data_IF_022352465380
#
_entry.id   IF_022352465380
#
_cell.length_a   1.000
_cell.length_b   1.000
_cell.length_c   1.000
_cell.angle_alpha   90.00
_cell.angle_beta   90.00
_cell.angle_gamma   90.00
#
_symmetry.space_group_name_H-M   'P 1'
#
loop_
_entity.id
_entity.type
_entity.pdbx_description
1 polymer ?
#
# COMPACT_ATOMS: atom_id res chain seq x y z
N UNK A 1 -36.30 -1.45 -1.59
CA UNK A 1 -34.76 -1.62 -1.80
C UNK A 1 -33.50 -2.28 -1.05
N UNK A 2 -33.17 -3.14 -0.94
CA UNK A 2 -32.47 -3.23 0.39
C UNK A 2 -30.63 -2.84 -0.40
N UNK A 3 -30.88 -1.33 0.57
CA UNK A 3 -29.16 -0.71 0.24
C UNK A 3 -27.85 -0.77 0.48
N UNK A 4 -26.94 -2.04 -0.16
CA UNK A 4 -25.79 -2.78 0.49
C UNK A 4 -24.80 -1.55 0.55
N UNK A 5 -24.24 -1.43 1.57
CA UNK A 5 -23.46 -0.32 2.06
C UNK A 5 -21.86 -0.86 2.02
N UNK A 6 -21.05 -0.74 0.79
CA UNK A 6 -19.38 -0.26 1.22
C UNK A 6 -18.88 -0.20 2.84
N UNK A 7 -18.66 -1.22 3.39
CA UNK A 7 -18.22 -1.01 4.23
C UNK A 7 -16.91 -0.15 5.21
N UNK A 8 -16.37 0.60 5.39
CA UNK A 8 -14.74 0.80 5.70
C UNK A 8 -14.28 -0.39 6.20
N UNK A 9 -14.69 -1.09 6.95
CA UNK A 9 -14.12 -2.27 7.91
C UNK A 9 -13.62 -3.64 7.42
N UNK A 10 -14.53 -3.61 5.74
CA UNK A 10 -14.84 -4.75 5.12
C UNK A 10 -13.94 -4.88 3.89
N UNK A 11 -12.66 -4.66 3.94
CA UNK A 11 -11.46 -4.53 3.02
C UNK A 11 -10.38 -5.96 3.08
N UNK A 12 -9.80 -6.33 2.87
CA UNK A 12 -8.46 -6.89 2.28
C UNK A 12 -7.11 -6.36 1.14
N UNK A 13 -6.26 -7.07 1.49
CA UNK A 13 -5.17 -6.41 0.97
C UNK A 13 -4.66 -7.76 0.82
N UNK A 14 -4.00 -7.63 -0.29
CA UNK A 14 -3.18 -9.13 -1.17
C UNK A 14 -1.90 -8.50 -1.64
N UNK A 15 -0.57 -9.35 -1.63
CA UNK A 15 0.51 -8.72 -1.79
C UNK A 15 0.78 -10.39 -2.83
N UNK A 16 0.74 -9.82 -4.08
CA UNK A 16 1.67 -10.93 -5.03
C UNK A 16 2.75 -10.59 -5.31
N UNK A 17 3.84 -11.50 -5.54
CA UNK A 17 4.97 -11.57 -7.16
C UNK A 17 4.65 -10.67 -7.99
N UNK A 18 5.41 -9.95 -8.27
CA UNK A 18 5.44 -9.40 -9.60
C UNK A 18 4.98 -10.11 -10.84
N UNK A 19 5.14 -11.38 -11.36
CA UNK A 19 4.95 -12.76 -11.74
C UNK A 19 3.30 -12.16 -12.22
N UNK A 20 2.15 -12.21 -10.47
CA UNK A 20 0.99 -12.69 -10.27
C UNK A 20 0.69 -13.79 -10.07
N UNK A 21 1.81 -14.73 -9.97
CA UNK A 21 1.29 -16.35 -10.53
C UNK A 21 1.42 -17.03 -8.68
N UNK A 22 2.19 -16.34 -7.87
CA UNK A 22 1.82 -16.79 -6.33
C UNK A 22 1.92 -15.52 -5.58
N UNK A 23 1.36 -15.33 -4.20
CA UNK A 23 1.88 -14.66 -3.03
C UNK A 23 2.84 -14.36 -2.70
N UNK A 24 3.15 -13.21 -2.08
CA UNK A 24 4.58 -13.23 -1.65
C UNK A 24 4.65 -13.70 -0.63
N UNK A 25 5.74 -14.35 -0.02
CA UNK A 25 6.38 -15.38 0.88
C UNK A 25 5.15 -14.82 2.50
N UNK A 26 4.60 -13.20 2.50
CA UNK A 26 4.71 -12.49 3.90
C UNK A 26 3.15 -12.15 3.19
N UNK A 27 2.59 -12.42 2.86
CA UNK A 27 1.69 -11.67 2.06
C UNK A 27 0.55 -11.70 2.81
N UNK A 28 0.09 -13.43 3.51
CA UNK A 28 -0.92 -13.33 4.25
C UNK A 28 -0.74 -12.57 5.72
N UNK A 29 0.46 -13.18 6.93
CA UNK A 29 1.49 -12.27 7.62
C UNK A 29 0.41 -11.00 7.43
N UNK A 30 1.01 -10.20 6.40
CA UNK A 30 0.50 -8.59 6.28
C UNK A 30 -0.95 -8.46 6.44
N UNK A 31 -1.69 -9.38 5.60
CA UNK A 31 -3.01 -9.14 5.29
C UNK A 31 -3.86 -9.17 6.36
N UNK A 32 -3.29 -10.42 7.81
CA UNK A 32 -3.83 -10.10 9.03
C UNK A 32 -3.86 -9.63 9.59
N UNK A 33 -2.62 -8.79 9.72
CA UNK A 33 -1.87 -7.17 10.49
C UNK A 33 -2.32 -6.19 10.16
N UNK A 34 -2.91 -6.10 8.88
CA UNK A 34 -3.54 -5.00 8.43
C UNK A 34 -4.48 -3.65 9.45
N UNK A 35 -4.50 -2.48 10.04
CA UNK A 35 -5.17 -1.93 10.59
C UNK A 35 -6.08 -1.24 10.01
N UNK A 36 -5.43 -0.26 8.57
CA UNK A 36 -6.15 0.67 8.06
C UNK A 36 -5.21 1.34 7.18
N UNK A 37 -6.13 0.99 5.46
CA UNK A 37 -5.16 2.06 4.52
C UNK A 37 -5.78 3.31 4.15
N UNK A 38 -4.83 4.23 3.43
CA UNK A 38 -5.13 5.49 3.06
C UNK A 38 -5.88 5.44 2.19
N UNK A 39 -6.43 6.46 1.64
CA UNK A 39 -7.11 6.88 0.27
C UNK A 39 -5.86 6.26 -1.12
N UNK A 40 -6.22 5.85 -2.08
CA UNK A 40 -5.72 5.76 -3.17
C UNK A 40 -6.42 6.96 -4.16
N UNK A 41 -5.16 7.84 -4.42
CA UNK A 41 -5.65 9.10 -5.05
C UNK A 41 -4.65 9.77 -6.24
N UNK A 42 -5.90 9.38 -7.42
CA UNK A 42 -4.95 9.48 -8.98
C UNK A 42 -5.51 10.75 -8.84
N UNK A 43 -3.71 11.90 -9.40
CA UNK A 43 -3.91 12.87 -9.57
C UNK A 43 -3.40 13.12 -11.11
N UNK A 44 -4.06 14.16 -11.92
CA UNK A 44 -3.67 14.84 -12.98
C UNK A 44 -3.32 15.98 -13.51
N UNK A 45 -2.25 15.97 -13.53
CA UNK A 45 -1.60 17.38 -13.97
C UNK A 45 -2.52 18.38 -14.99
N UNK A 46 -2.53 19.37 -15.29
CA UNK A 46 -2.76 20.16 -16.58
C UNK A 46 -2.03 21.11 -17.28
N UNK A 47 -2.19 21.62 -18.51
CA UNK A 47 -1.34 21.80 -19.04
C UNK A 47 -1.88 23.00 -19.52
N UNK A 48 -1.87 24.20 -19.22
CA UNK A 48 -2.36 25.23 -19.69
C UNK A 48 -1.87 26.37 -21.18
N UNK A 49 -2.25 26.45 -21.76
CA UNK A 49 -2.22 27.24 -23.23
C UNK A 49 -3.05 28.05 -23.38
N UNK A 50 -2.22 29.76 -23.51
CA UNK A 50 -2.80 30.91 -23.77
C UNK A 50 -3.50 31.01 -24.98
N UNK A 51 -4.55 31.67 -25.17
CA UNK A 51 -4.99 31.77 -27.21
C UNK A 51 -5.74 33.19 -26.90
N UNK A 52 -5.10 33.85 -27.42
CA UNK A 52 -5.61 35.60 -27.35
C UNK A 52 -5.63 36.14 -25.94
N UNK A 53 -7.10 36.59 -26.04
CA UNK A 53 -7.33 36.81 -24.23
C UNK A 53 -7.69 35.75 -23.24
N UNK A 54 -8.22 34.28 -24.05
CA UNK A 54 -8.50 33.22 -23.42
C UNK A 54 -7.60 32.53 -23.01
N UNK A 55 -7.80 31.60 -21.80
CA UNK A 55 -6.87 30.32 -21.62
C UNK A 55 -7.20 28.90 -21.62
N UNK A 56 -6.86 28.19 -22.41
CA UNK A 56 -7.10 26.55 -22.40
C UNK A 56 -6.48 25.57 -21.40
N UNK A 57 -6.98 24.70 -21.04
CA UNK A 57 -6.40 23.98 -19.98
C UNK A 57 -6.62 22.31 -20.86
N UNK A 58 -5.64 21.75 -20.99
CA UNK A 58 -5.82 20.37 -21.32
C UNK A 58 -4.89 19.16 -20.31
N UNK A 59 -5.53 18.11 -20.21
CA UNK A 59 -4.97 17.50 -19.29
C UNK A 59 -3.87 16.90 -19.77
N UNK A 60 -2.75 16.88 -18.83
CA UNK A 60 -1.18 16.06 -18.64
C UNK A 60 -1.01 14.93 -18.26
N UNK A 61 0.27 15.00 -17.53
CA UNK A 61 0.35 13.57 -16.75
C UNK A 61 -0.62 12.86 -15.63
N UNK A 62 -0.75 12.05 -15.85
CA UNK A 62 -0.92 11.12 -14.54
C UNK A 62 -0.33 10.73 -13.26
N UNK A 63 -0.60 10.80 -12.12
CA UNK A 63 0.49 10.54 -10.91
C UNK A 63 -0.60 9.78 -10.25
N UNK A 64 0.49 9.18 -8.99
CA UNK A 64 -0.64 8.26 -8.08
C UNK A 64 0.29 8.61 -6.43
N UNK A 65 -0.34 9.02 -5.43
CA UNK A 65 -0.11 9.48 -4.38
C UNK A 65 0.64 7.72 -3.67
N UNK A 66 1.23 7.86 -2.92
CA UNK A 66 1.82 7.06 -2.07
C UNK A 66 0.65 6.45 -1.21
N UNK A 67 0.00 5.34 -0.92
CA UNK A 67 -1.04 4.67 0.03
C UNK A 67 -0.25 4.49 1.37
N UNK A 68 -1.04 5.23 2.63
CA UNK A 68 -0.43 4.82 3.84
C UNK A 68 -1.03 3.96 4.64
N UNK A 69 -0.02 2.76 4.83
CA UNK A 69 -0.45 1.63 5.35
C UNK A 69 0.06 1.24 7.22
N UNK A 70 -1.54 1.25 7.67
CA UNK A 70 -0.99 1.09 8.80
C UNK A 70 -0.95 -0.38 9.36
N UNK A 71 -0.26 -1.04 9.76
CA UNK A 71 -0.29 -2.25 10.46
C UNK A 71 -0.25 -2.63 12.05
N UNK A 72 -0.76 -3.68 12.75
CA UNK A 72 -0.49 -4.10 13.93
C UNK A 72 0.71 -4.72 13.89
N UNK A 73 1.36 -4.52 14.92
CA UNK A 73 2.53 -5.52 15.05
C UNK A 73 2.31 -6.26 16.12
N UNK A 74 2.52 -7.53 15.81
CA UNK A 74 2.73 -8.38 16.95
C UNK A 74 4.09 -9.38 17.07
N UNK A 75 4.33 -9.82 18.15
CA UNK A 75 5.25 -10.43 18.94
C UNK A 75 5.95 -11.86 17.98
N UNK A 76 4.83 -12.50 18.01
CA UNK A 76 4.75 -13.89 16.70
C UNK A 76 3.47 -13.68 16.12
N UNK A 77 3.14 -13.88 14.85
CA UNK A 77 4.65 -13.99 13.86
C UNK A 77 4.68 -12.55 13.69
N UNK A 78 6.67 -12.27 13.53
CA UNK A 78 6.80 -10.81 13.45
C UNK A 78 6.67 -9.84 11.99
N UNK A 79 5.75 -9.60 12.00
CA UNK A 79 5.25 -8.36 11.24
C UNK A 79 6.19 -7.08 10.68
N UNK A 80 6.83 -6.56 11.82
CA UNK A 80 8.41 -6.19 11.18
C UNK A 80 9.02 -6.53 11.16
N UNK A 81 9.60 -7.93 11.23
CA UNK A 81 10.46 -8.44 10.30
C UNK A 81 10.20 -8.70 8.78
N UNK A 82 8.73 -9.20 8.96
CA UNK A 82 8.92 -9.11 7.08
C UNK A 82 8.88 -7.60 6.36
N UNK A 83 8.10 -6.83 7.20
CA UNK A 83 8.29 -5.49 6.42
C UNK A 83 9.60 -5.07 6.55
N UNK A 84 11.26 -4.96 7.18
CA UNK A 84 12.40 -5.14 7.32
C UNK A 84 12.89 -5.67 6.16
N UNK A 85 12.49 -7.34 6.06
CA UNK A 85 12.86 -7.48 5.14
C UNK A 85 12.66 -7.57 3.41
N UNK A 86 11.08 -7.21 3.28
CA UNK A 86 10.60 -6.21 2.07
C UNK A 86 11.70 -5.32 1.47
N UNK A 87 11.17 -4.41 2.85
CA UNK A 87 13.00 -3.09 2.77
C UNK A 87 14.10 -3.25 1.75
N UNK A 88 14.66 -4.44 2.44
CA UNK A 88 16.49 -5.21 2.06
C UNK A 88 16.36 -4.98 0.90
N UNK A 89 14.93 -5.50 0.31
CA UNK A 89 14.86 -6.31 -1.30
C UNK A 89 15.32 -5.17 -2.07
N UNK A 90 14.82 -3.65 -1.21
CA UNK A 90 14.81 -2.42 -2.09
C UNK A 90 16.24 -1.72 -1.81
N UNK A 91 17.01 -1.84 -0.85
CA UNK A 91 18.13 -1.45 -0.25
C UNK A 91 18.96 -1.96 0.35
N UNK A 92 19.66 -2.84 0.78
CA UNK A 92 20.39 -3.16 1.71
C UNK A 92 21.41 -1.87 2.13
N UNK A 93 21.26 -1.70 3.50
CA UNK A 93 21.75 -1.04 4.07
C UNK A 93 23.36 -1.06 4.79
N UNK A 94 23.81 -2.65 4.69
CA UNK A 94 24.79 -3.51 5.13
C UNK A 94 25.90 -3.04 3.92
N UNK A 95 25.36 -4.19 2.67
CA UNK A 95 25.88 -3.83 1.81
C UNK A 95 26.01 -2.47 0.84
N UNK A 96 25.03 -1.78 0.97
CA UNK A 96 24.61 -0.52 0.29
C UNK A 96 24.63 -0.75 -1.29
N UNK A 97 24.22 -2.05 -1.63
CA UNK A 97 23.11 -2.10 -2.73
C UNK A 97 21.76 -2.08 -3.07
N UNK A 98 21.34 -1.63 -4.22
CA UNK A 98 20.04 -1.38 -4.34
C UNK A 98 19.69 -2.22 -4.96
N UNK A 99 18.43 -3.12 -4.73
CA UNK A 99 17.74 -4.49 -5.74
C UNK A 99 17.56 -4.53 -6.59
N UNK A 100 17.06 -4.97 -7.71
CA UNK A 100 16.44 -4.90 -9.01
C UNK A 100 14.99 -4.83 -8.90
N UNK A 101 14.66 -4.08 -9.66
CA UNK A 101 12.66 -3.85 -9.79
C UNK A 101 11.70 -5.26 -9.31
N UNK A 102 12.20 -6.35 -9.98
CA UNK A 102 11.86 -7.29 -10.12
C UNK A 102 11.92 -8.19 -8.92
N UNK A 103 12.84 -7.85 -8.16
CA UNK A 103 13.32 -8.45 -6.76
C UNK A 103 11.82 -7.87 -5.85
N UNK A 104 12.32 -6.47 -5.43
CA UNK A 104 11.58 -5.73 -4.77
C UNK A 104 10.15 -5.04 -5.32
N UNK A 105 9.86 -5.12 -6.26
CA UNK A 105 8.11 -4.95 -6.67
C UNK A 105 7.22 -6.49 -6.07
N UNK A 106 6.19 -5.33 -5.83
CA UNK A 106 4.92 -6.63 -5.72
C UNK A 106 3.83 -5.90 -6.42
N UNK A 107 2.85 -6.89 -6.70
CA UNK A 107 1.61 -6.43 -7.23
C UNK A 107 0.52 -6.68 -5.54
N UNK A 108 0.36 -5.66 -5.91
CA UNK A 108 -0.60 -4.80 -4.27
C UNK A 108 -2.36 -5.00 -4.62
N UNK A 109 -2.90 -5.50 -4.44
CA UNK A 109 -4.61 -5.74 -4.42
C UNK A 109 -4.96 -5.74 -2.97
N UNK A 110 -5.94 -4.24 -3.33
CA UNK A 110 -6.70 -3.81 -2.38
C UNK A 110 -8.37 -3.84 -2.66
N UNK A 111 -8.76 -5.19 -1.64
CA UNK A 111 -9.75 -5.94 -2.10
C UNK A 111 -11.41 -5.32 -1.26
N UNK A 112 -12.37 -4.88 -2.14
CA UNK A 112 -13.55 -4.86 -0.91
C UNK A 112 -14.62 -5.14 -1.16
N UNK A 113 -15.01 -5.55 0.12
CA UNK A 113 -16.07 -6.38 -0.09
C UNK A 113 -17.69 -6.14 0.74
N UNK A 114 -18.41 -6.48 0.46
CA UNK A 114 -20.11 -6.19 1.18
C UNK A 114 -20.52 -7.04 2.32
N UNK A 115 -21.44 -6.64 2.67
CA UNK A 115 -21.93 -7.14 3.78
C UNK A 115 -22.08 -8.84 4.35
N UNK A 116 -22.22 -9.30 2.89
CA UNK A 116 -22.34 -10.79 2.67
C UNK A 116 -20.81 -11.45 2.23
N UNK A 117 -19.66 -10.56 2.11
CA UNK A 117 -18.62 -11.46 1.76
C UNK A 117 -18.54 -11.86 0.51
N UNK A 118 -19.17 -10.72 -0.40
CA UNK A 118 -18.89 -10.91 -2.03
C UNK A 118 -18.05 -9.75 -1.78
N UNK A 119 -17.16 -9.91 -3.20
CA UNK A 119 -16.03 -8.46 -3.54
C UNK A 119 -16.96 -7.98 -4.53
N UNK A 120 -16.50 -6.70 -3.94
CA UNK A 120 -17.57 -5.36 -4.90
C UNK A 120 -16.75 -4.51 -5.78
N UNK A 121 -15.08 -4.26 -5.08
CA UNK A 121 -14.21 -3.66 -5.98
C UNK A 121 -12.87 -4.00 -5.59
N UNK A 122 -11.94 -4.06 -6.63
CA UNK A 122 -10.70 -4.46 -6.54
C UNK A 122 -10.05 -3.39 -7.04
N UNK A 123 -8.58 -2.66 -6.24
CA UNK A 123 -8.04 -1.90 -7.05
C UNK A 123 -6.44 -2.78 -7.16
N UNK A 124 -6.15 -2.80 -8.18
CA UNK A 124 -4.64 -3.51 -8.38
C UNK A 124 -3.66 -2.52 -8.93
N UNK A 125 -2.51 -2.26 -7.92
CA UNK A 125 -1.57 -1.56 -8.07
C UNK A 125 -0.43 -2.84 -8.14
N UNK A 126 0.23 -2.48 -9.62
CA UNK A 126 1.10 -3.40 -9.84
C UNK A 126 2.67 -2.43 -9.74
N UNK A 127 3.54 -2.93 -9.42
CA UNK A 127 4.73 -2.22 -8.88
C UNK A 127 4.83 -1.70 -8.27
N UNK A 128 4.26 -2.13 -6.84
CA UNK A 128 4.16 -1.53 -5.90
C UNK A 128 5.29 -1.70 -4.64
N UNK A 129 5.75 -0.92 -3.91
CA UNK A 129 7.29 -0.62 -3.33
C UNK A 129 7.56 -0.43 -1.70
N UNK A 130 7.44 -0.73 -0.53
CA UNK A 130 7.86 0.10 0.80
C UNK A 130 9.12 1.17 0.29
N UNK A 131 8.19 2.57 0.26
CA UNK A 131 9.24 4.14 0.65
C UNK A 131 10.01 4.40 1.48
N UNK A 132 9.12 3.91 2.63
CA UNK A 132 9.96 3.87 3.89
C UNK A 132 9.30 3.22 4.34
N UNK A 133 10.56 2.86 6.26
CA UNK A 133 9.70 1.87 7.37
C UNK A 133 10.26 2.46 8.35
N UNK A 134 9.02 2.71 9.33
CA UNK A 134 8.94 3.36 10.55
C UNK A 134 8.99 1.95 11.54
N UNK A 135 9.78 1.96 12.39
CA UNK A 135 10.10 0.91 13.69
C UNK A 135 9.29 0.99 14.50
N UNK A 136 7.86 1.72 14.36
CA UNK A 136 7.06 1.99 15.66
C UNK A 136 7.37 3.22 16.94
N UNK A 137 6.83 3.43 17.20
CA UNK A 137 7.25 4.19 18.99
C UNK A 137 6.90 3.30 19.65
N UNK A 138 8.41 3.12 20.83
CA UNK A 138 8.52 2.91 21.91
C UNK A 138 8.25 3.16 23.16
N UNK A 139 7.06 3.55 24.14
CA UNK A 139 6.24 3.86 24.93
C UNK A 139 6.13 2.91 26.24
N UNK A 140 6.70 3.35 27.30
CA UNK A 140 6.94 2.54 28.48
C UNK A 140 5.24 2.86 29.52
N UNK A 141 4.84 4.23 29.00
CA UNK A 141 3.81 4.30 29.73
C UNK A 141 2.76 4.13 29.20
N UNK A 142 2.89 3.45 27.50
CA UNK A 142 1.76 2.86 26.99
C UNK A 142 0.85 1.66 27.01
N UNK A 143 -0.19 1.50 27.00
CA UNK A 143 -0.64 -0.01 26.93
C UNK A 143 -0.71 -0.73 25.56
N UNK A 144 -0.73 -0.05 24.83
CA UNK A 144 -0.53 0.06 23.47
C UNK A 144 -0.67 -0.81 22.55
N UNK A 145 -0.95 -1.56 21.57
CA UNK A 145 -0.07 -2.18 20.43
C UNK A 145 0.45 -1.47 19.73
N UNK A 146 1.53 -2.07 19.56
CA UNK A 146 2.73 -1.22 18.43
C UNK A 146 1.77 -0.92 16.99
N UNK A 147 2.05 0.01 16.54
CA UNK A 147 1.40 0.70 15.10
C UNK A 147 2.43 1.07 14.37
N UNK A 148 2.62 0.05 13.13
CA UNK A 148 4.02 0.68 12.22
C UNK A 148 2.97 1.08 11.01
N UNK A 149 3.47 2.33 10.10
CA UNK A 149 2.83 3.02 9.27
C UNK A 149 4.31 2.54 8.25
N UNK A 150 3.60 2.40 7.10
CA UNK A 150 4.35 2.44 5.79
C UNK A 150 3.67 3.09 4.30
N UNK A 151 4.33 3.62 4.12
CA UNK A 151 3.73 4.57 2.85
C UNK A 151 4.69 3.46 1.92
N UNK A 152 3.00 3.06 0.83
CA UNK A 152 3.50 2.23 -0.15
C UNK A 152 3.34 3.11 -1.58
N UNK A 153 4.29 3.00 -2.13
CA UNK A 153 4.65 3.80 -3.70
C UNK A 153 3.71 3.20 -4.73
N UNK A 154 2.85 3.54 -5.49
CA UNK A 154 2.58 2.95 -6.10
C UNK A 154 3.30 3.30 -7.52
#
# INVERSE_FOLDING_TARGET
MLRIYLKIWNFEIRVYNMDGSSPAEFSELLTLSTDSVGAIEENQDEITVHYGNGIIKFPSKVSFNSVTWNLNCYCEPNVLQALRDWRRLVYDTETERMGLPTEYMRNVYFIKYDGQGNVRDVIKCPGTWIGALNNGEMNQQGGDIVKVTVPLVI
#
